data_IF_959663596245
#
_entry.id   IF_959663596245
#
_cell.length_a   1.000
_cell.length_b   1.000
_cell.length_c   1.000
_cell.angle_alpha   90.00
_cell.angle_beta   90.00
_cell.angle_gamma   90.00
#
_symmetry.space_group_name_H-M   'P 1'
#
loop_
_entity.id
_entity.type
_entity.pdbx_description
1 polymer ?
#
# COMPACT_ATOMS: atom_id res chain seq x y z
N UNK A 1 1.30 -13.40 8.61
CA UNK A 1 0.48 -12.20 8.02
C UNK A 1 -0.22 -11.76 8.91
N UNK A 2 -0.91 -10.27 8.18
CA UNK A 2 -1.49 -9.45 9.16
C UNK A 2 -3.11 -10.71 9.21
N UNK A 3 -3.43 -10.77 8.10
CA UNK A 3 -4.33 -12.22 7.95
C UNK A 3 -4.72 -13.14 8.70
N UNK A 4 -3.84 -13.57 9.18
CA UNK A 4 -3.52 -14.79 10.17
C UNK A 4 -3.44 -14.64 11.41
N UNK A 5 -2.10 -13.27 11.79
CA UNK A 5 -2.85 -12.93 13.00
C UNK A 5 -4.32 -12.27 13.38
N UNK A 6 -4.54 -11.97 12.81
CA UNK A 6 -6.30 -11.73 12.76
C UNK A 6 -7.26 -12.91 12.88
N UNK A 7 -7.36 -13.80 12.10
CA UNK A 7 -8.00 -15.09 12.28
C UNK A 7 -7.59 -15.70 12.85
N UNK A 8 -6.32 -16.16 13.20
CA UNK A 8 -5.81 -17.76 14.20
C UNK A 8 -5.63 -16.65 16.08
N UNK A 9 -4.62 -15.65 15.36
CA UNK A 9 -4.10 -15.15 16.93
C UNK A 9 -5.19 -13.69 17.93
N UNK A 10 -5.55 -13.46 17.36
CA UNK A 10 -6.09 -12.31 17.43
C UNK A 10 -8.04 -13.13 18.87
N UNK A 11 -8.44 -13.88 18.02
CA UNK A 11 -9.97 -14.35 18.71
C UNK A 11 -9.92 -14.83 20.21
N UNK A 12 -8.40 -15.80 19.81
CA UNK A 12 -8.67 -16.32 21.44
C UNK A 12 -8.44 -15.56 22.57
N UNK A 13 -7.37 -14.63 22.35
CA UNK A 13 -7.28 -13.35 23.29
C UNK A 13 -8.31 -12.08 23.49
N UNK A 14 -8.72 -11.93 22.60
CA UNK A 14 -10.92 -11.63 22.82
C UNK A 14 -11.10 -12.18 24.01
N UNK A 15 -11.32 -13.27 23.79
CA UNK A 15 -12.17 -14.30 24.65
C UNK A 15 -11.47 -14.75 26.01
N UNK A 16 -10.21 -14.53 26.44
CA UNK A 16 -9.27 -15.00 27.31
C UNK A 16 -9.79 -13.35 28.22
N UNK A 17 -10.13 -12.06 27.11
CA UNK A 17 -9.87 -10.82 28.19
C UNK A 17 -11.59 -11.00 27.93
N UNK A 18 -12.44 -11.36 27.52
CA UNK A 18 -13.70 -11.64 28.10
C UNK A 18 -13.80 -12.17 29.25
N UNK A 19 -13.26 -13.79 29.26
CA UNK A 19 -13.33 -14.53 30.49
C UNK A 19 -12.63 -13.61 31.61
N UNK A 20 -11.57 -12.75 31.38
CA UNK A 20 -11.14 -12.36 32.73
C UNK A 20 -12.17 -11.28 33.35
N UNK A 21 -12.75 -10.83 32.79
CA UNK A 21 -13.57 -9.37 33.16
C UNK A 21 -14.95 -10.36 33.67
N UNK A 22 -15.75 -11.17 32.82
CA UNK A 22 -16.70 -12.25 33.84
C UNK A 22 -16.40 -12.68 35.15
N UNK A 23 -15.16 -13.08 34.77
CA UNK A 23 -13.98 -13.74 36.47
C UNK A 23 -14.34 -12.45 37.53
N UNK A 24 -13.81 -11.57 37.34
CA UNK A 24 -13.85 -10.03 37.71
C UNK A 24 -15.16 -10.16 38.59
N UNK A 25 -16.01 -10.00 37.64
CA UNK A 25 -17.64 -9.30 37.44
C UNK A 25 -18.50 -10.51 38.77
N UNK A 26 -18.10 -11.73 38.56
CA UNK A 26 -18.58 -12.68 39.36
C UNK A 26 -17.69 -12.95 40.71
N UNK A 27 -16.73 -12.72 41.28
CA UNK A 27 -16.04 -12.44 42.11
C UNK A 27 -16.41 -11.11 42.96
N UNK A 28 -16.54 -9.92 42.58
CA UNK A 28 -16.93 -8.96 42.90
C UNK A 28 -18.79 -9.31 43.41
N UNK A 29 -19.41 -9.82 42.93
CA UNK A 29 -20.91 -10.34 42.97
C UNK A 29 -20.80 -11.16 44.48
N UNK A 30 -20.12 -12.13 44.47
CA UNK A 30 -19.60 -13.07 45.37
C UNK A 30 -19.24 -12.87 46.80
N UNK A 31 -18.46 -11.80 46.51
CA UNK A 31 -17.88 -10.96 47.52
C UNK A 31 -18.83 -10.27 48.32
N UNK A 32 -19.81 -9.38 47.41
CA UNK A 32 -20.94 -8.90 47.58
C UNK A 32 -21.73 -9.60 48.53
N UNK A 33 -22.42 -10.58 47.95
CA UNK A 33 -23.29 -11.53 48.77
C UNK A 33 -22.93 -12.24 49.60
N UNK A 34 -21.44 -12.88 50.26
CA UNK A 34 -20.87 -13.38 50.97
C UNK A 34 -20.55 -12.41 52.13
N UNK A 35 -20.29 -10.95 51.98
CA UNK A 35 -20.10 -10.02 52.84
C UNK A 35 -21.75 -10.06 53.39
N UNK A 36 -21.80 -10.78 54.87
CA UNK A 36 -22.95 -10.85 55.48
C UNK A 36 -22.42 -9.57 56.34
N UNK A 37 -23.25 -8.51 57.14
CA UNK A 37 -23.08 -7.08 57.63
C UNK A 37 -21.97 -7.34 59.01
N UNK A 38 -21.60 -8.09 59.46
CA UNK A 38 -20.40 -8.30 60.86
C UNK A 38 -19.17 -8.29 60.39
N UNK A 39 -18.46 -8.81 59.30
CA UNK A 39 -17.13 -8.56 58.93
C UNK A 39 -17.06 -7.38 57.61
N UNK A 40 -16.21 -6.43 58.10
CA UNK A 40 -15.32 -5.49 57.50
C UNK A 40 -14.44 -6.02 56.46
N UNK A 41 -14.59 -6.93 55.23
CA UNK A 41 -13.78 -7.53 54.16
C UNK A 41 -13.54 -6.43 53.26
N UNK A 42 -12.65 -5.70 52.97
CA UNK A 42 -12.81 -4.66 52.09
C UNK A 42 -12.39 -5.23 50.18
N UNK A 43 -13.57 -4.88 49.50
CA UNK A 43 -13.60 -5.20 47.77
C UNK A 43 -12.29 -5.84 47.31
N UNK A 44 -12.10 -6.84 46.74
CA UNK A 44 -10.52 -7.32 46.63
C UNK A 44 -10.06 -6.43 45.11
N UNK A 45 -8.65 -5.80 45.81
CA UNK A 45 -8.22 -4.85 44.46
C UNK A 45 -7.15 -5.89 44.37
N UNK A 46 -6.86 -6.49 43.00
CA UNK A 46 -5.67 -6.98 42.52
C UNK A 46 -4.26 -5.89 42.71
N UNK A 47 -3.16 -6.67 42.74
CA UNK A 47 -1.83 -5.81 43.10
C UNK A 47 -1.75 -4.28 41.62
N UNK A 48 -1.50 -3.07 41.88
CA UNK A 48 -1.17 -2.29 40.49
C UNK A 48 -0.73 -2.73 39.63
N UNK A 49 -1.45 -2.47 38.52
CA UNK A 49 -1.35 -2.48 36.93
C UNK A 49 -1.78 -3.84 36.66
N UNK A 50 -2.42 -4.65 37.27
CA UNK A 50 -2.94 -5.71 36.94
C UNK A 50 -4.80 -5.85 37.15
N UNK A 51 -5.17 -4.50 36.99
CA UNK A 51 -6.46 -4.21 37.50
C UNK A 51 -7.06 -4.41 35.87
N UNK A 52 -8.14 -4.38 36.01
CA UNK A 52 -9.82 -4.69 34.34
C UNK A 52 -9.12 -3.25 33.76
N UNK A 53 -9.12 -2.68 34.21
CA UNK A 53 -9.62 -1.20 33.39
C UNK A 53 -7.90 -0.52 32.89
N UNK A 54 -7.56 -0.97 33.27
CA UNK A 54 -5.61 -1.01 32.70
C UNK A 54 -5.27 -2.08 31.66
N UNK A 55 -5.88 -3.48 32.01
CA UNK A 55 -5.88 -3.79 30.69
C UNK A 55 -7.18 -3.61 29.54
N UNK A 56 -8.26 -2.94 30.41
CA UNK A 56 -8.86 -2.36 29.18
C UNK A 56 -8.34 -1.22 28.35
N UNK A 57 -7.63 -0.97 29.12
CA UNK A 57 -6.73 0.87 28.53
C UNK A 57 -5.84 0.24 27.10
N UNK A 58 -4.85 -0.66 27.90
CA UNK A 58 -4.05 -1.13 27.41
C UNK A 58 -4.23 -1.83 25.59
N UNK A 59 -5.44 -2.43 26.47
CA UNK A 59 -6.42 -3.29 24.71
C UNK A 59 -6.79 -2.49 23.85
N UNK A 60 -7.51 -0.87 24.40
CA UNK A 60 -7.59 0.16 23.55
C UNK A 60 -6.45 0.67 22.75
N UNK A 61 -5.16 0.98 23.60
CA UNK A 61 -4.12 1.26 22.80
C UNK A 61 -3.65 -0.01 21.59
N UNK A 62 -3.66 -1.30 21.79
CA UNK A 62 -3.78 -2.08 20.95
C UNK A 62 -4.56 -2.10 19.72
N UNK A 63 -5.80 -1.99 19.47
CA UNK A 63 -6.92 -1.63 18.92
C UNK A 63 -6.30 -0.49 17.92
N UNK A 64 -6.00 0.37 18.63
CA UNK A 64 -5.60 1.77 17.96
C UNK A 64 -4.46 1.78 17.03
N UNK A 65 -3.73 0.94 17.31
CA UNK A 65 -1.90 0.48 16.62
C UNK A 65 -2.42 -0.89 15.46
N UNK A 66 -3.29 -1.07 15.83
CA UNK A 66 -3.58 -2.51 14.70
C UNK A 66 -4.57 -1.46 13.45
N UNK A 67 -5.37 -0.53 13.88
CA UNK A 67 -6.07 -0.02 12.82
C UNK A 67 -4.79 0.68 12.01
N UNK A 68 -3.98 1.42 13.01
CA UNK A 68 -2.59 2.06 12.38
C UNK A 68 -2.27 1.59 11.42
N UNK A 69 -2.13 0.14 11.62
CA UNK A 69 -1.18 -0.58 10.42
C UNK A 69 -2.14 -1.13 9.53
N UNK A 70 -2.88 -1.16 9.66
CA UNK A 70 -4.01 -1.39 8.23
C UNK A 70 -3.97 -0.66 7.38
N UNK A 71 -4.81 0.91 8.42
CA UNK A 71 -4.12 1.94 6.96
C UNK A 71 -3.10 2.36 6.30
N UNK A 72 -1.95 2.19 7.59
CA UNK A 72 -0.68 2.14 6.98
C UNK A 72 -0.23 1.15 5.58
N UNK A 73 -0.92 0.07 5.93
CA UNK A 73 -0.84 -0.85 4.85
C UNK A 73 -1.77 -1.04 3.70
N UNK A 74 -2.81 -0.37 3.99
CA UNK A 74 -3.73 0.24 2.75
C UNK A 74 -2.92 1.22 1.91
N UNK A 75 -2.64 2.53 2.50
CA UNK A 75 -1.92 3.21 1.17
C UNK A 75 -0.58 3.21 0.88
N UNK A 76 -0.11 1.61 1.88
CA UNK A 76 1.75 1.23 0.96
C UNK A 76 1.50 0.56 -0.40
N UNK A 77 -0.07 -0.12 -0.41
CA UNK A 77 -0.30 -1.17 -1.46
C UNK A 77 -0.93 -0.12 -2.64
N UNK A 78 -1.65 1.05 -2.30
CA UNK A 78 -2.19 1.53 -3.12
C UNK A 78 -0.75 2.85 -4.01
N UNK A 79 0.17 2.99 -2.60
CA UNK A 79 1.13 3.42 -3.47
C UNK A 79 2.19 2.47 -4.07
N UNK A 80 1.99 1.27 -4.13
CA UNK A 80 3.06 0.55 -5.09
C UNK A 80 2.48 0.17 -6.21
N UNK A 81 0.88 0.32 -6.27
CA UNK A 81 0.29 0.19 -7.62
C UNK A 81 0.81 1.22 -8.34
N UNK A 82 0.24 2.55 -7.76
CA UNK A 82 0.44 3.52 -8.44
C UNK A 82 2.25 3.36 -8.86
N UNK A 83 3.14 3.20 -8.34
CA UNK A 83 4.69 3.26 -8.79
C UNK A 83 4.33 2.19 -9.85
N UNK A 84 3.86 0.94 -9.92
CA UNK A 84 4.21 0.23 -10.93
C UNK A 84 3.47 0.32 -11.77
N UNK A 85 2.63 0.68 -11.88
CA UNK A 85 1.47 2.05 -13.21
C UNK A 85 2.50 2.43 -14.03
N UNK A 86 3.42 3.67 -13.04
CA UNK A 86 4.23 4.72 -13.60
C UNK A 86 5.05 4.28 -14.36
N UNK A 87 6.22 3.16 -13.65
CA UNK A 87 7.16 1.98 -13.89
C UNK A 87 6.68 1.32 -15.03
N UNK A 88 5.39 1.16 -15.66
CA UNK A 88 5.22 0.20 -16.69
C UNK A 88 5.15 1.28 -18.30
N UNK A 89 4.14 2.70 -17.31
CA UNK A 89 4.26 3.67 -18.75
C UNK A 89 5.61 4.14 -18.96
N UNK A 90 6.84 4.55 -18.09
CA UNK A 90 7.91 4.65 -18.54
C UNK A 90 8.76 3.89 -19.05
N UNK A 91 8.60 2.83 -19.11
CA UNK A 91 9.29 1.39 -19.96
C UNK A 91 8.76 1.14 -21.24
N UNK A 92 7.28 1.37 -21.45
CA UNK A 92 6.78 1.17 -22.52
C UNK A 92 7.17 2.92 -23.00
N UNK A 93 7.71 3.88 -22.87
CA UNK A 93 7.48 4.96 -23.88
C UNK A 93 9.28 5.07 -23.77
N UNK A 94 9.61 4.91 -22.92
CA UNK A 94 11.47 4.38 -23.51
C UNK A 94 11.77 3.20 -24.21
N UNK A 95 11.12 1.92 -24.08
CA UNK A 95 11.49 1.09 -25.61
C UNK A 95 10.86 1.56 -27.20
N UNK A 96 9.73 2.29 -26.99
CA UNK A 96 9.13 3.15 -28.30
C UNK A 96 10.08 4.02 -28.75
N UNK A 97 10.61 4.91 -27.79
CA UNK A 97 12.02 6.20 -28.04
C UNK A 97 12.99 5.44 -28.45
N UNK A 98 13.39 4.49 -27.63
CA UNK A 98 14.59 3.88 -28.16
C UNK A 98 14.79 3.06 -29.36
N UNK A 99 13.57 2.40 -29.88
CA UNK A 99 13.76 1.84 -31.35
C UNK A 99 13.10 2.89 -32.02
N UNK A 100 12.70 4.09 -32.04
CA UNK A 100 12.68 5.03 -33.10
C UNK A 100 14.06 5.92 -33.00
N UNK A 101 14.67 5.99 -31.67
CA UNK A 101 15.87 6.68 -31.98
C UNK A 101 16.74 5.27 -32.57
N UNK A 102 17.02 4.24 -32.31
CA UNK A 102 18.18 3.32 -32.95
C UNK A 102 18.22 3.57 -34.14
N UNK A 103 19.44 3.36 -34.62
CA UNK A 103 19.86 3.64 -36.51
C UNK A 103 19.68 5.57 -36.87
N UNK A 104 18.94 5.89 -35.74
CA UNK A 104 19.00 7.49 -36.35
C UNK A 104 20.18 8.43 -36.06
N UNK A 105 21.20 7.78 -35.29
CA UNK A 105 22.37 8.53 -34.67
C UNK A 105 23.80 8.24 -35.80
N UNK A 106 22.98 6.99 -36.41
CA UNK A 106 23.86 6.52 -37.55
C UNK A 106 23.97 6.99 -39.16
N UNK A 107 22.23 7.95 -39.30
CA UNK A 107 22.37 8.08 -40.24
C UNK A 107 22.96 9.77 -40.38
N UNK A 108 22.56 10.21 -39.79
CA UNK A 108 22.93 11.93 -39.43
C UNK A 108 24.03 12.89 -40.19
N UNK A 109 25.29 11.27 -39.62
CA UNK A 109 26.69 11.56 -40.30
C UNK A 109 27.14 11.58 -41.64
N UNK A 110 26.06 10.53 -42.28
CA UNK A 110 26.16 10.05 -43.80
C UNK A 110 25.76 11.47 -44.79
N UNK A 111 26.75 11.61 -45.46
CA UNK A 111 27.43 12.96 -46.14
C UNK A 111 26.34 12.11 -47.51
N UNK A 112 25.34 12.33 -47.80
CA UNK A 112 24.25 11.50 -48.90
C UNK A 112 24.47 12.86 -50.26
N UNK A 113 24.31 13.92 -49.13
CA UNK A 113 24.22 15.47 -49.92
C UNK A 113 25.57 15.81 -50.90
N UNK A 114 26.34 14.92 -50.76
CA UNK A 114 27.57 15.04 -51.43
C UNK A 114 27.48 14.51 -52.80
N UNK A 115 27.24 13.53 -53.37
CA UNK A 115 26.48 12.62 -54.57
C UNK A 115 25.83 12.51 -55.01
N UNK A 116 24.71 13.52 -54.71
CA UNK A 116 23.38 13.21 -55.27
C UNK A 116 22.41 14.41 -56.26
N UNK A 117 21.83 14.10 -57.72
CA UNK A 117 21.23 15.27 -57.89
C UNK A 117 20.40 17.05 -57.64
N UNK A 118 20.70 17.87 -57.88
CA UNK A 118 20.05 19.06 -57.04
C UNK A 118 18.17 18.69 -56.74
N UNK A 119 17.88 17.50 -57.98
CA UNK A 119 16.41 17.41 -57.99
C UNK A 119 15.98 16.40 -56.68
N UNK A 120 17.33 15.61 -56.28
CA UNK A 120 16.92 14.49 -55.34
C UNK A 120 17.41 15.07 -53.71
N UNK A 121 18.32 15.66 -54.06
CA UNK A 121 18.51 16.73 -52.75
C UNK A 121 17.66 17.69 -52.43
N UNK A 122 16.73 18.17 -53.15
CA UNK A 122 15.21 18.83 -52.79
C UNK A 122 14.42 17.82 -51.88
N UNK A 123 14.10 16.16 -52.30
CA UNK A 123 13.57 15.35 -51.83
C UNK A 123 14.14 14.55 -50.54
N UNK A 124 14.84 14.72 -50.56
CA UNK A 124 15.62 14.20 -48.58
C UNK A 124 15.06 14.73 -47.71
N UNK A 125 14.48 16.04 -48.28
CA UNK A 125 14.50 16.82 -46.41
C UNK A 125 12.70 16.30 -46.47
N UNK A 126 12.12 16.29 -47.52
CA UNK A 126 10.79 15.84 -47.09
C UNK A 126 10.15 14.27 -47.17
N UNK A 127 11.32 13.53 -47.53
CA UNK A 127 10.98 12.41 -47.08
C UNK A 127 11.87 11.83 -45.63
N UNK A 128 12.67 12.90 -44.97
CA UNK A 128 12.62 12.75 -43.83
C UNK A 128 11.70 13.47 -43.33
N UNK A 129 11.40 14.36 -43.13
CA UNK A 129 9.99 15.19 -42.20
C UNK A 129 9.08 14.55 -42.08
N UNK A 130 8.70 13.46 -43.56
CA UNK A 130 7.36 12.25 -43.50
C UNK A 130 7.97 11.01 -42.66
N UNK A 131 8.94 10.80 -42.01
CA UNK A 131 9.23 9.95 -40.80
C UNK A 131 9.54 10.59 -39.54
N UNK A 132 9.91 11.58 -39.66
CA UNK A 132 9.83 12.81 -38.40
C UNK A 132 8.69 13.00 -37.98
N UNK A 133 7.38 12.99 -38.82
CA UNK A 133 6.33 13.80 -38.28
C UNK A 133 5.19 12.70 -37.71
N UNK A 134 5.33 11.50 -37.98
CA UNK A 134 5.16 10.63 -37.39
C UNK A 134 6.20 9.87 -35.89
N UNK A 135 6.12 11.27 -34.76
CA UNK A 135 6.25 10.91 -33.74
C UNK A 135 5.67 9.78 -32.73
N UNK A 136 6.11 8.32 -32.95
CA UNK A 136 5.24 7.55 -32.37
C UNK A 136 4.29 7.82 -31.33
N UNK A 137 3.35 8.26 -31.09
CA UNK A 137 1.83 8.17 -30.40
C UNK A 137 1.67 6.68 -29.62
N UNK A 138 2.37 6.63 -27.96
CA UNK A 138 2.03 6.01 -27.19
C UNK A 138 0.27 5.97 -27.61
N UNK A 139 0.12 4.70 -28.15
CA UNK A 139 -1.53 4.53 -28.42
C UNK A 139 -2.06 4.64 -26.66
N UNK A 140 -3.12 5.45 -27.11
CA UNK A 140 -3.97 5.39 -25.63
C UNK A 140 -4.14 4.00 -24.86
N UNK A 141 -3.36 4.30 -23.48
CA UNK A 141 -3.57 3.22 -22.72
C UNK A 141 -4.89 2.88 -22.68
N UNK A 142 -5.26 1.33 -22.30
CA UNK A 142 -6.51 1.17 -22.06
C UNK A 142 -7.17 1.94 -21.06
N UNK A 143 -8.21 2.76 -21.36
CA UNK A 143 -8.81 3.71 -20.40
C UNK A 143 -9.51 2.82 -19.18
N UNK A 144 -8.76 2.90 -18.02
CA UNK A 144 -9.05 2.53 -16.90
C UNK A 144 -10.62 3.12 -16.76
N UNK A 145 -11.72 1.73 -16.54
CA UNK A 145 -13.07 2.26 -16.37
C UNK A 145 -12.37 2.32 -14.53
N UNK A 146 -13.13 3.26 -14.67
CA UNK A 146 -14.00 3.75 -12.90
C UNK A 146 -15.04 4.67 -13.13
#
# INVERSE_FOLDING_TARGET
>A
DFCDYRRLHKPPKVQEKCQLEINFNTLQTKLRVSNRPTSNRPAFMPSGGRMVSDINNAWGCLEQAEKGCEEWLLNEIQRLERLDHLAEKFRQKASIHQAWTDGKEAMLPQKDYETVTLSEVKALPAQEARGLRERPSCPPGPLGAD
#
